data_IF_931007338813
#
_entry.id   IF_931007338813
#
_cell.length_a   1.000
_cell.length_b   1.000
_cell.length_c   1.000
_cell.angle_alpha   90.00
_cell.angle_beta   90.00
_cell.angle_gamma   90.00
#
_symmetry.space_group_name_H-M   'P 1'
#
loop_
_entity.id
_entity.type
_entity.pdbx_description
1 polymer ?
#
# COMPACT_ATOMS: atom_id res chain seq x y z
N UNK A 1 60.77 90.61 28.19
CA UNK A 1 59.74 91.70 27.35
C UNK A 1 58.84 90.65 26.80
N UNK A 2 58.70 89.27 27.62
CA UNK A 2 57.19 89.10 28.31
C UNK A 2 55.84 89.28 27.13
N UNK A 3 56.11 89.60 26.37
CA UNK A 3 54.63 89.90 25.50
C UNK A 3 55.02 88.75 24.37
N UNK A 4 55.60 87.57 24.09
CA UNK A 4 55.49 86.60 22.89
C UNK A 4 55.57 85.46 23.65
N UNK A 5 55.32 85.20 24.89
CA UNK A 5 55.28 83.60 25.58
C UNK A 5 53.21 83.52 26.30
N UNK A 6 52.55 84.44 26.04
CA UNK A 6 51.16 84.50 26.59
C UNK A 6 50.67 83.87 24.84
N UNK A 7 50.61 84.53 24.17
CA UNK A 7 50.40 84.16 22.39
C UNK A 7 49.96 82.43 22.41
N UNK A 8 51.64 81.58 22.54
CA UNK A 8 51.94 80.68 22.37
C UNK A 8 50.93 79.59 22.98
N UNK A 9 50.90 79.75 24.48
CA UNK A 9 49.67 78.98 25.39
C UNK A 9 48.64 79.34 25.07
N UNK A 10 47.83 80.03 24.53
CA UNK A 10 46.37 79.87 24.81
C UNK A 10 46.16 78.84 23.04
N UNK A 11 46.74 79.70 22.08
CA UNK A 11 46.70 78.71 20.79
C UNK A 11 47.04 77.07 20.86
N UNK A 12 47.80 76.80 22.20
CA UNK A 12 47.90 75.00 22.38
C UNK A 12 47.21 74.57 22.97
N UNK A 13 46.30 75.23 24.34
CA UNK A 13 45.10 74.74 25.01
C UNK A 13 43.72 75.09 23.76
N UNK A 14 43.51 75.94 23.30
CA UNK A 14 42.07 75.86 22.24
C UNK A 14 42.86 74.86 21.42
N UNK A 15 43.56 74.38 20.79
CA UNK A 15 43.76 73.20 20.26
C UNK A 15 43.49 71.37 20.93
N UNK A 16 43.70 71.68 22.02
CA UNK A 16 43.73 70.43 23.11
C UNK A 16 42.50 70.36 23.05
N UNK A 17 42.03 71.12 23.76
CA UNK A 17 40.32 71.28 23.88
C UNK A 17 39.13 70.79 22.68
N UNK A 18 39.86 71.12 21.54
CA UNK A 18 38.70 71.12 20.63
C UNK A 18 39.12 69.61 20.20
N UNK A 19 40.24 69.53 20.57
CA UNK A 19 40.35 67.70 19.79
C UNK A 19 40.03 66.58 21.18
N UNK A 20 40.03 67.27 22.52
CA UNK A 20 39.67 66.00 23.83
C UNK A 20 37.55 66.29 22.95
N UNK A 21 37.09 67.51 22.93
CA UNK A 21 35.91 67.49 22.86
C UNK A 21 35.25 66.97 21.35
N UNK A 22 35.71 66.25 20.09
CA UNK A 22 35.94 65.67 18.67
C UNK A 22 36.33 64.41 19.63
N UNK A 23 36.91 63.89 20.53
CA UNK A 23 37.15 62.47 20.74
C UNK A 23 35.68 61.93 21.30
N UNK A 24 35.89 62.53 22.57
CA UNK A 24 34.25 62.28 23.23
C UNK A 24 32.82 62.13 22.34
N UNK A 25 32.97 63.09 21.59
CA UNK A 25 31.49 62.89 20.73
C UNK A 25 31.66 61.72 19.97
N UNK A 26 32.85 61.25 19.49
CA UNK A 26 33.16 60.00 18.56
C UNK A 26 32.94 58.76 19.15
N UNK A 27 33.31 58.90 20.85
CA UNK A 27 33.19 58.05 21.50
C UNK A 27 31.96 57.33 21.91
N UNK A 28 31.16 58.62 22.39
CA UNK A 28 29.97 58.96 22.46
C UNK A 28 28.56 57.95 21.71
N UNK A 29 29.05 58.30 20.36
CA UNK A 29 28.50 57.66 19.05
C UNK A 29 28.30 56.33 19.07
N UNK A 30 30.12 56.10 18.82
CA UNK A 30 29.98 54.18 19.22
C UNK A 30 29.75 53.64 20.23
N UNK A 31 29.30 54.15 21.01
CA UNK A 31 29.13 53.40 22.35
C UNK A 31 27.48 53.08 22.40
N UNK A 32 27.04 54.29 21.61
CA UNK A 32 25.11 53.84 21.69
C UNK A 32 25.18 53.07 20.64
N UNK A 33 25.95 53.00 19.33
CA UNK A 33 25.42 52.15 18.38
C UNK A 33 25.86 50.67 18.66
N UNK A 34 26.60 50.76 19.71
CA UNK A 34 27.39 49.14 19.84
C UNK A 34 26.67 48.86 20.77
N UNK A 35 25.88 49.38 21.57
CA UNK A 35 24.77 48.84 22.86
C UNK A 35 23.91 48.78 21.78
N UNK A 36 23.35 49.68 21.14
CA UNK A 36 21.86 49.06 20.40
C UNK A 36 22.06 47.65 19.61
N UNK A 37 23.16 47.81 18.93
CA UNK A 37 23.31 46.41 18.02
C UNK A 37 23.38 45.16 18.76
N UNK A 38 24.15 45.06 20.03
CA UNK A 38 23.99 43.89 20.68
C UNK A 38 22.99 43.80 21.45
N UNK A 39 22.24 45.34 21.86
CA UNK A 39 20.67 44.09 22.09
C UNK A 39 19.67 44.10 21.58
N UNK A 40 19.71 44.67 20.17
CA UNK A 40 18.95 44.31 19.11
C UNK A 40 19.15 42.60 18.55
N UNK A 41 20.83 42.02 18.48
CA UNK A 41 20.55 40.83 17.86
C UNK A 41 20.76 40.07 19.26
N UNK A 42 21.24 40.18 20.60
CA UNK A 42 20.34 39.64 21.47
C UNK A 42 18.93 38.83 21.75
N UNK A 43 17.89 40.04 21.08
CA UNK A 43 16.70 40.00 21.18
C UNK A 43 16.23 39.35 19.90
N UNK A 44 17.28 38.95 19.14
CA UNK A 44 16.94 38.21 17.54
C UNK A 44 17.13 36.89 17.65
N UNK A 45 18.20 36.86 18.67
CA UNK A 45 18.65 34.84 19.45
C UNK A 45 17.95 34.67 20.10
N UNK A 46 17.08 35.75 21.17
CA UNK A 46 15.84 35.14 22.22
C UNK A 46 14.85 35.16 21.66
N UNK A 47 13.98 35.57 20.53
CA UNK A 47 12.42 35.36 19.67
C UNK A 47 13.66 34.35 18.76
N UNK A 48 14.13 34.13 18.38
CA UNK A 48 14.69 32.63 17.43
C UNK A 48 14.78 31.25 18.29
N UNK A 49 15.31 31.39 19.43
CA UNK A 49 15.33 30.61 20.53
C UNK A 49 13.90 30.34 21.27
N UNK A 50 12.77 31.56 21.37
CA UNK A 50 11.75 31.05 21.81
C UNK A 50 10.84 30.61 20.28
N UNK A 51 10.73 30.58 19.44
CA UNK A 51 10.71 30.20 18.15
C UNK A 51 11.29 29.07 18.15
N UNK A 52 11.33 27.87 18.99
CA UNK A 52 10.84 26.80 18.62
C UNK A 52 10.15 26.09 17.51
N UNK A 53 10.93 25.88 16.44
CA UNK A 53 9.36 24.97 15.63
C UNK A 53 8.62 24.07 16.42
N UNK A 54 7.30 23.96 16.64
CA UNK A 54 6.03 23.50 17.64
C UNK A 54 6.52 22.12 16.80
N UNK A 55 8.05 21.48 17.06
CA UNK A 55 7.98 19.95 16.78
C UNK A 55 6.11 19.65 17.59
N UNK A 56 5.56 19.87 16.50
CA UNK A 56 3.82 18.48 17.01
C UNK A 56 4.19 17.37 18.19
N UNK A 57 4.26 17.27 19.29
CA UNK A 57 5.22 16.54 19.74
C UNK A 57 4.04 14.78 18.31
N UNK A 58 5.05 13.88 18.05
CA UNK A 58 4.72 12.71 17.84
C UNK A 58 4.04 12.24 18.65
N UNK A 59 2.70 12.11 18.31
CA UNK A 59 1.56 11.55 18.64
C UNK A 59 1.85 10.24 18.29
N UNK A 60 2.50 9.54 18.71
CA UNK A 60 2.03 7.84 18.97
C UNK A 60 1.17 7.83 19.50
N UNK A 61 -0.03 7.65 18.64
CA UNK A 61 -1.78 7.23 18.65
C UNK A 61 -0.84 5.93 18.33
N UNK A 62 -1.53 5.53 19.07
CA UNK A 62 -1.67 3.48 18.63
C UNK A 62 -2.74 3.49 17.88
N UNK A 63 -2.80 2.83 16.66
CA UNK A 63 -4.07 2.62 15.75
C UNK A 63 -5.04 2.38 16.41
N UNK A 64 -6.27 2.64 16.43
CA UNK A 64 -7.15 2.45 16.99
C UNK A 64 -8.00 0.83 15.97
N UNK A 65 -7.60 0.40 15.25
CA UNK A 65 -7.80 -1.31 14.22
C UNK A 65 -6.68 -1.28 14.34
N UNK A 66 -6.78 -2.74 14.51
CA UNK A 66 -6.03 -3.36 13.90
C UNK A 66 -5.87 -3.72 12.34
N UNK A 67 -4.42 -4.17 11.69
CA UNK A 67 -4.67 -4.32 10.61
C UNK A 67 -5.53 -5.26 10.07
N UNK A 68 -6.54 -5.09 8.40
CA UNK A 68 -6.42 -6.35 8.69
C UNK A 68 -5.64 -7.00 7.73
N UNK A 69 -5.43 -8.68 8.14
CA UNK A 69 -4.22 -10.04 7.74
C UNK A 69 -4.71 -10.68 6.76
N UNK A 70 -6.15 -10.81 6.80
CA UNK A 70 -6.77 -11.56 5.85
C UNK A 70 -6.57 -11.32 4.07
N UNK A 71 -5.78 -12.19 3.11
CA UNK A 71 -5.93 -11.54 2.03
C UNK A 71 -6.98 -11.64 1.30
N UNK A 72 -8.03 -12.49 1.39
CA UNK A 72 -9.19 -12.56 1.13
C UNK A 72 -10.34 -10.77 1.15
N UNK A 73 -10.13 -10.77 2.55
CA UNK A 73 -10.53 -9.23 2.65
C UNK A 73 -10.03 -8.31 2.31
N UNK A 74 -8.45 -8.06 1.87
CA UNK A 74 -7.81 -6.97 1.38
C UNK A 74 -8.10 -6.73 0.06
N UNK A 75 -8.14 -7.97 -0.67
CA UNK A 75 -8.63 -8.05 -2.28
C UNK A 75 -10.11 -7.42 -2.32
N UNK A 76 -10.86 -7.70 -1.38
CA UNK A 76 -12.44 -7.39 -1.92
C UNK A 76 -12.33 -5.59 -1.72
N UNK A 77 -12.12 -5.79 -0.28
CA UNK A 77 -11.35 -4.22 0.18
C UNK A 77 -11.03 -3.30 -1.34
N UNK A 78 -10.17 -3.86 -1.45
CA UNK A 78 -9.09 -3.14 -2.82
C UNK A 78 -10.08 -3.32 -4.02
N UNK A 79 -11.19 -4.05 -4.48
CA UNK A 79 -12.52 -4.02 -5.91
C UNK A 79 -12.78 -2.41 -5.83
N UNK A 80 -12.78 -2.24 -7.00
CA UNK A 80 -13.11 -0.76 -7.94
C UNK A 80 -14.11 -0.47 -7.64
N UNK A 81 -15.10 -1.02 -6.63
CA UNK A 81 -16.14 -0.70 -6.66
C UNK A 81 -17.35 0.33 -6.45
N UNK A 82 -18.41 0.99 -6.51
CA UNK A 82 -19.02 1.53 -6.04
C UNK A 82 -21.02 1.07 -5.61
N UNK A 83 -20.55 0.34 -4.62
CA UNK A 83 -22.32 -0.10 -4.34
C UNK A 83 -22.33 -0.09 -3.03
N UNK A 84 -22.81 0.78 -2.27
CA UNK A 84 -23.32 0.45 -1.10
C UNK A 84 -24.07 -0.85 -0.48
N UNK A 85 -24.66 -1.45 -1.21
CA UNK A 85 -25.30 -2.32 -1.28
C UNK A 85 -24.71 -3.61 -0.54
N UNK A 86 -23.48 -3.61 -1.52
CA UNK A 86 -22.79 -5.37 -1.67
C UNK A 86 -21.85 -4.39 -0.51
N UNK A 87 -20.91 -3.94 -0.58
CA UNK A 87 -20.51 -3.73 0.81
C UNK A 87 -20.79 -3.57 2.28
N UNK A 88 -22.11 -3.20 2.17
CA UNK A 88 -22.74 -3.51 3.38
C UNK A 88 -22.77 -5.21 3.92
N UNK A 89 -23.16 -5.77 2.90
CA UNK A 89 -23.43 -7.04 3.03
C UNK A 89 -22.08 -7.42 3.39
N UNK A 90 -21.07 -7.19 3.25
CA UNK A 90 -19.77 -7.75 2.83
C UNK A 90 -19.24 -7.16 4.71
N UNK A 91 -19.45 -6.02 4.85
CA UNK A 91 -19.15 -5.46 6.02
C UNK A 91 -19.94 -5.81 7.52
N UNK A 92 -20.93 -6.95 7.00
CA UNK A 92 -22.09 -7.24 8.01
C UNK A 92 -21.47 -8.43 8.46
N UNK A 93 -20.99 -9.42 7.25
CA UNK A 93 -20.65 -11.08 7.19
C UNK A 93 -19.21 -11.20 7.81
N UNK A 94 -18.26 -10.14 7.49
CA UNK A 94 -17.27 -9.77 8.28
C UNK A 94 -16.95 -9.99 9.55
N UNK A 95 -17.91 -9.08 10.33
CA UNK A 95 -18.06 -8.90 11.77
C UNK A 95 -19.15 -10.27 12.07
N UNK A 96 -19.26 -11.04 11.57
CA UNK A 96 -20.28 -12.03 12.51
C UNK A 96 -19.45 -13.81 13.25
N UNK A 97 -18.20 -13.45 12.78
CA UNK A 97 -17.46 -14.21 13.69
C UNK A 97 -16.98 -13.56 14.68
N UNK A 98 -16.63 -12.39 14.65
CA UNK A 98 -16.35 -11.59 16.09
C UNK A 98 -17.57 -11.78 16.92
N UNK A 99 -18.65 -11.49 16.66
CA UNK A 99 -19.88 -11.56 17.05
C UNK A 99 -20.33 -12.27 18.13
N UNK A 100 -19.76 -13.35 17.11
CA UNK A 100 -20.12 -15.04 17.38
C UNK A 100 -19.56 -15.13 18.97
N UNK A 101 -18.30 -14.76 18.57
CA UNK A 101 -17.38 -14.99 19.68
C UNK A 101 -17.77 -14.18 21.44
N UNK A 102 -18.56 -12.88 21.12
CA UNK A 102 -19.07 -12.24 22.06
C UNK A 102 -20.40 -12.64 21.83
N UNK A 103 -20.46 -14.19 21.93
CA UNK A 103 -22.41 -14.67 22.00
C UNK A 103 -23.38 -13.95 21.73
N UNK A 104 -23.54 -12.50 20.56
CA UNK A 104 -24.16 -11.86 20.17
C UNK A 104 -25.73 -12.50 19.42
N UNK A 105 -25.99 -13.85 19.62
CA UNK A 105 -27.18 -14.61 18.73
C UNK A 105 -28.41 -14.00 18.22
N UNK A 106 -28.80 -12.94 19.09
CA UNK A 106 -29.99 -12.23 18.33
C UNK A 106 -30.09 -11.00 17.55
N UNK A 107 -28.45 -10.40 17.57
CA UNK A 107 -27.98 -9.55 16.69
C UNK A 107 -27.64 -10.38 15.30
N UNK A 108 -26.71 -11.60 15.92
CA UNK A 108 -26.17 -11.83 14.07
C UNK A 108 -27.63 -12.90 13.58
N UNK A 109 -28.95 -13.19 14.47
CA UNK A 109 -29.98 -13.64 13.70
C UNK A 109 -30.63 -12.17 12.32
N UNK A 110 -30.48 -11.42 13.43
CA UNK A 110 -31.14 -10.04 12.54
C UNK A 110 -30.76 -9.56 11.64
N UNK A 111 -28.82 -9.36 12.09
CA UNK A 111 -27.83 -9.21 10.80
C UNK A 111 -28.12 -10.08 9.53
N UNK A 112 -28.13 -11.45 9.50
CA UNK A 112 -28.73 -12.72 8.66
C UNK A 112 -29.77 -12.30 7.70
N UNK A 113 -30.83 -11.73 8.74
CA UNK A 113 -32.17 -11.62 8.15
C UNK A 113 -32.21 -10.47 7.13
N UNK A 114 -31.89 -9.39 8.03
CA UNK A 114 -31.07 -8.05 6.62
C UNK A 114 -30.37 -8.56 5.43
N UNK A 115 -29.40 -9.11 5.96
CA UNK A 115 -28.42 -9.43 4.45
C UNK A 115 -29.49 -10.24 3.65
N UNK A 116 -30.33 -10.56 4.11
CA UNK A 116 -30.85 -12.04 3.13
C UNK A 116 -32.10 -10.73 2.09
N UNK A 117 -32.65 -9.80 3.09
CA UNK A 117 -33.63 -9.32 2.73
C UNK A 117 -33.30 -8.41 1.38
N UNK A 118 -32.09 -7.51 1.97
CA UNK A 118 -31.31 -6.63 1.33
C UNK A 118 -30.69 -6.98 -0.09
N UNK A 119 -29.99 -8.56 -0.48
CA UNK A 119 -30.47 -8.64 -1.49
C UNK A 119 -31.34 -8.98 -2.55
N UNK A 120 -32.51 -9.62 -1.80
CA UNK A 120 -33.18 -9.98 -2.39
C UNK A 120 -34.15 -8.64 -2.84
N UNK A 121 -34.42 -7.37 -2.53
CA UNK A 121 -34.90 -6.38 -2.85
C UNK A 121 -33.81 -5.82 -3.66
N UNK A 122 -32.31 -5.64 -3.74
CA UNK A 122 -32.09 -4.89 -4.46
C UNK A 122 -31.25 -6.10 -5.71
N UNK A 123 -31.37 -7.27 -5.93
CA UNK A 123 -31.30 -7.91 -7.03
C UNK A 123 -31.48 -7.58 -8.12
N UNK A 124 -32.74 -7.26 -8.22
CA UNK A 124 -33.31 -6.80 -10.12
C UNK A 124 -32.41 -5.27 -10.08
N UNK A 125 -31.79 -4.73 -9.18
CA UNK A 125 -31.33 -3.28 -9.36
C UNK A 125 -30.05 -3.62 -9.87
N UNK A 126 -29.30 -4.24 -8.96
CA UNK A 126 -27.90 -4.72 -9.55
C UNK A 126 -27.70 -5.22 -10.89
N UNK A 127 -28.66 -6.01 -11.12
CA UNK A 127 -28.33 -6.97 -12.22
C UNK A 127 -28.65 -6.14 -13.60
N UNK A 128 -29.61 -4.86 -13.44
CA UNK A 128 -30.22 -3.75 -13.86
C UNK A 128 -29.02 -2.66 -14.53
N UNK A 129 -28.02 -2.78 -13.32
CA UNK A 129 -26.72 -1.78 -13.63
C UNK A 129 -25.51 -2.26 -14.57
N UNK A 130 -25.82 -3.90 -14.87
CA UNK A 130 -24.43 -4.11 -15.46
C UNK A 130 -24.69 -4.54 -16.87
N UNK A 131 -23.80 -4.17 -17.68
CA UNK A 131 -23.77 -5.09 -19.45
C UNK A 131 -24.93 -6.17 -19.41
N UNK A 132 -25.13 -6.82 -20.09
CA UNK A 132 -26.13 -7.74 -20.81
C UNK A 132 -25.49 -8.75 -21.24
N UNK A 133 -24.36 -9.00 -21.52
CA UNK A 133 -22.99 -10.44 -21.13
C UNK A 133 -22.60 -10.77 -20.03
N UNK A 134 -22.80 -9.75 -18.73
CA UNK A 134 -22.57 -10.26 -17.15
C UNK A 134 -23.89 -10.29 -16.38
N UNK A 135 -24.82 -9.94 -17.40
CA UNK A 135 -26.15 -10.20 -16.38
C UNK A 135 -26.18 -11.19 -16.24
N UNK A 136 -26.15 -13.11 -16.73
CA UNK A 136 -25.90 -14.08 -16.41
C UNK A 136 -25.27 -14.77 -14.79
N UNK A 137 -23.83 -13.88 -15.33
CA UNK A 137 -22.75 -14.24 -14.36
C UNK A 137 -23.41 -13.57 -12.98
N UNK A 138 -23.86 -12.45 -12.97
CA UNK A 138 -24.55 -11.75 -11.69
C UNK A 138 -25.09 -12.15 -11.04
N UNK A 139 -26.00 -12.69 -11.78
CA UNK A 139 -26.98 -13.49 -10.96
C UNK A 139 -26.88 -14.65 -10.74
N UNK A 140 -25.70 -15.26 -11.33
CA UNK A 140 -25.50 -17.19 -10.93
C UNK A 140 -24.50 -16.63 -9.58
N UNK A 141 -24.12 -15.39 -9.44
CA UNK A 141 -23.53 -15.21 -8.45
C UNK A 141 -24.25 -14.81 -6.92
N UNK A 142 -24.93 -13.82 -7.73
CA UNK A 142 -26.01 -13.92 -6.46
C UNK A 142 -26.86 -14.45 -6.08
N UNK A 143 -27.20 -15.69 -6.59
CA UNK A 143 -27.91 -16.89 -6.54
C UNK A 143 -27.08 -17.46 -5.38
N UNK A 144 -25.77 -17.34 -6.04
CA UNK A 144 -25.11 -18.80 -5.17
C UNK A 144 -24.55 -17.89 -3.89
N UNK A 145 -24.84 -16.52 -3.73
CA UNK A 145 -24.39 -15.81 -2.36
C UNK A 145 -25.74 -16.21 -1.63
N UNK A 146 -26.76 -16.17 -1.85
CA UNK A 146 -28.14 -16.13 -1.35
C UNK A 146 -28.37 -17.69 -0.50
N UNK A 147 -28.01 -18.81 -1.78
CA UNK A 147 -28.25 -20.25 -0.89
C UNK A 147 -26.90 -20.27 -0.27
N UNK A 148 -25.73 -19.85 -0.16
CA UNK A 148 -24.62 -19.53 0.76
C UNK A 148 -25.22 -19.46 2.45
N UNK A 149 -25.86 -18.42 2.31
CA UNK A 149 -26.65 -17.67 3.75
C UNK A 149 -27.58 -18.86 4.76
N UNK A 150 -28.43 -19.43 3.70
CA UNK A 150 -29.13 -20.58 4.46
C UNK A 150 -28.22 -21.27 5.22
N UNK A 151 -27.09 -22.41 5.59
CA UNK A 151 -26.84 -23.14 5.93
C UNK A 151 -26.20 -22.33 7.25
N UNK A 152 -25.42 -20.84 7.12
CA UNK A 152 -24.83 -19.56 7.81
C UNK A 152 -26.15 -19.80 9.23
N UNK A 153 -27.96 -19.25 8.30
CA UNK A 153 -29.02 -19.11 8.91
C UNK A 153 -29.01 -20.34 10.08
N UNK A 154 -29.09 -21.29 9.65
CA UNK A 154 -28.86 -22.71 10.39
C UNK A 154 -28.05 -22.41 11.76
N UNK A 155 -27.09 -22.34 11.13
CA UNK A 155 -25.44 -22.54 12.27
C UNK A 155 -26.23 -21.10 13.55
N UNK A 156 -26.53 -19.96 12.55
CA UNK A 156 -27.05 -18.84 14.06
C UNK A 156 -27.87 -19.51 15.07
N UNK A 157 -29.11 -20.50 14.20
CA UNK A 157 -30.15 -20.34 15.47
C UNK A 157 -29.94 -21.65 15.33
N UNK A 158 -29.22 -22.54 15.17
CA UNK A 158 -28.64 -23.71 16.37
C UNK A 158 -27.26 -23.22 17.48
N UNK A 159 -26.80 -21.94 17.29
CA UNK A 159 -25.72 -21.29 17.61
C UNK A 159 -24.28 -22.36 17.89
N UNK A 160 -24.55 -22.96 16.13
CA UNK A 160 -22.98 -23.32 16.10
C UNK A 160 -22.24 -22.50 15.88
N UNK A 161 -21.57 -22.47 16.91
CA UNK A 161 -19.86 -21.21 17.04
C UNK A 161 -18.89 -21.27 16.09
N UNK A 162 -18.88 -23.20 16.19
CA UNK A 162 -17.74 -23.93 15.19
C UNK A 162 -17.86 -23.38 13.54
N UNK A 163 -18.96 -23.72 13.12
CA UNK A 163 -19.15 -23.40 11.51
C UNK A 163 -19.60 -21.91 11.05
N UNK A 164 -19.83 -20.66 11.90
CA UNK A 164 -19.87 -19.64 11.50
C UNK A 164 -18.93 -19.01 11.09
N UNK A 165 -17.86 -18.87 11.02
CA UNK A 165 -16.32 -18.83 10.44
C UNK A 165 -16.34 -19.45 8.73
N UNK A 166 -16.09 -20.50 9.14
CA UNK A 166 -16.31 -21.05 7.22
C UNK A 166 -17.61 -21.01 6.77
N UNK A 167 -18.92 -20.54 7.45
CA UNK A 167 -19.97 -20.32 6.50
C UNK A 167 -19.60 -19.00 6.18
N UNK A 168 -19.60 -18.05 6.77
CA UNK A 168 -19.44 -16.59 6.55
C UNK A 168 -18.33 -16.26 5.48
N UNK A 169 -17.16 -16.94 5.49
CA UNK A 169 -16.03 -17.09 4.47
C UNK A 169 -16.67 -17.59 3.08
N UNK A 170 -16.98 -18.39 3.47
CA UNK A 170 -18.06 -19.49 2.25
C UNK A 170 -18.93 -18.27 1.17
N UNK A 171 -19.55 -17.52 2.42
CA UNK A 171 -20.57 -16.61 1.77
C UNK A 171 -19.89 -14.94 1.06
N UNK A 172 -18.43 -14.61 1.74
CA UNK A 172 -18.04 -13.65 1.13
C UNK A 172 -17.36 -13.67 0.01
N UNK A 173 -17.01 -14.89 0.19
CA UNK A 173 -15.96 -15.61 -1.66
C UNK A 173 -17.36 -15.07 -2.67
N UNK A 174 -18.65 -15.59 -2.37
CA UNK A 174 -19.74 -14.93 -3.40
C UNK A 174 -20.19 -13.79 -3.69
N UNK A 175 -19.91 -12.79 -2.27
CA UNK A 175 -19.72 -11.40 -2.15
C UNK A 175 -18.43 -10.77 -3.30
N UNK A 176 -17.62 -11.48 -2.89
CA UNK A 176 -15.80 -11.01 -3.74
C UNK A 176 -16.81 -11.40 -5.30
N UNK A 177 -16.83 -12.00 -5.35
CA UNK A 177 -17.51 -12.40 -7.06
C UNK A 177 -18.33 -11.80 -7.49
N UNK A 178 -19.58 -11.58 -6.91
CA UNK A 178 -20.66 -10.49 -7.32
C UNK A 178 -20.33 -8.72 -7.37
N UNK A 179 -19.02 -8.36 -6.64
CA UNK A 179 -18.84 -7.72 -6.00
C UNK A 179 -17.68 -7.21 -7.72
N UNK A 180 -16.44 -8.20 -8.20
CA UNK A 180 -16.32 -8.07 -9.36
C UNK A 180 -17.38 -8.18 -10.93
N UNK A 181 -18.12 -8.70 -10.39
CA UNK A 181 -19.36 -8.65 -11.57
C UNK A 181 -19.37 -7.09 -11.67
N UNK A 182 -19.76 -6.11 -10.98
CA UNK A 182 -19.85 -5.25 -10.89
C UNK A 182 -19.39 -3.98 -11.74
N UNK A 183 -17.84 -4.57 -11.98
CA UNK A 183 -16.69 -3.63 -12.98
C UNK A 183 -16.84 -3.61 -14.11
N UNK A 184 -18.00 -2.86 -14.93
CA UNK A 184 -18.31 -3.15 -16.56
C UNK A 184 -16.56 -3.35 -17.28
N UNK A 185 -15.99 -1.74 -16.98
CA UNK A 185 -15.03 -1.47 -17.77
C UNK A 185 -13.83 -1.31 -16.40
N UNK A 186 -12.76 -1.35 -17.12
CA UNK A 186 -11.39 -1.18 -16.22
C UNK A 186 -11.33 0.44 -15.79
N UNK A 187 -11.04 0.99 -14.52
CA UNK A 187 -11.79 2.37 -14.02
C UNK A 187 -9.97 2.78 -14.39
N UNK A 188 -9.50 3.26 -14.88
CA UNK A 188 -8.26 4.23 -15.67
C UNK A 188 -7.33 3.43 -16.69
N UNK A 189 -7.08 4.53 -17.84
CA UNK A 189 -5.76 3.80 -18.36
C UNK A 189 -4.19 4.28 -17.84
N UNK A 190 -3.62 2.92 -18.23
CA UNK A 190 -2.00 3.25 -18.00
C UNK A 190 -1.55 3.75 -18.26
N UNK A 191 -0.33 4.90 -17.95
CA UNK A 191 0.20 6.03 -18.51
C UNK A 191 1.17 5.33 -19.92
N UNK A 192 1.08 6.21 -21.35
CA UNK A 192 1.09 5.83 -22.59
C UNK A 192 2.73 5.33 -22.92
N UNK A 193 3.35 5.99 -21.42
CA UNK A 193 5.13 5.66 -21.44
C UNK A 193 4.92 3.78 -21.05
N UNK A 194 4.41 3.28 -20.46
CA UNK A 194 3.60 1.83 -20.21
C UNK A 194 2.62 0.91 -21.05
N UNK A 195 2.30 1.86 -21.74
CA UNK A 195 0.51 1.25 -23.01
C UNK A 195 1.68 0.00 -23.50
N UNK A 196 2.60 0.05 -23.82
CA UNK A 196 3.16 -1.36 -25.03
C UNK A 196 3.66 -2.37 -23.98
N UNK A 197 3.66 -2.34 -21.93
CA UNK A 197 3.61 -3.60 -21.53
C UNK A 197 2.42 -4.50 -21.43
N UNK A 198 2.63 -5.63 -21.21
CA UNK A 198 1.30 -6.39 -20.53
C UNK A 198 0.83 -6.22 -19.39
N UNK A 199 -0.28 -5.72 -19.61
CA UNK A 199 -1.88 -5.20 -19.01
C UNK A 199 -2.43 -6.67 -18.30
N UNK A 200 -2.75 -6.84 -16.83
CA UNK A 200 -3.97 -7.35 -16.64
C UNK A 200 -5.33 -6.09 -16.19
N UNK A 201 -6.06 -6.28 -17.14
CA UNK A 201 -7.16 -5.56 -16.80
C UNK A 201 -8.75 -6.23 -15.99
N UNK A 202 -8.06 -6.54 -15.25
CA UNK A 202 -8.93 -7.24 -14.21
C UNK A 202 -8.06 -8.30 -13.02
N UNK A 203 -8.84 -8.97 -12.64
CA UNK A 203 -8.12 -10.23 -11.74
C UNK A 203 -7.83 -11.62 -12.82
N UNK A 204 -6.75 -12.31 -12.01
CA UNK A 204 -6.35 -13.81 -12.38
C UNK A 204 -6.24 -14.42 -10.92
N UNK A 205 -6.73 -15.68 -11.56
CA UNK A 205 -5.88 -17.14 -10.25
C UNK A 205 -4.66 -17.39 -10.80
N UNK A 206 -3.70 -17.80 -10.37
CA UNK A 206 -2.90 -18.56 -10.80
C UNK A 206 -2.53 -20.19 -9.31
N UNK A 207 -2.08 -21.12 -10.10
CA UNK A 207 -2.30 -22.36 -9.35
C UNK A 207 -0.41 -21.94 -9.44
N UNK A 208 0.26 -21.98 -8.18
CA UNK A 208 1.33 -22.33 -7.88
C UNK A 208 1.60 -23.62 -7.30
N UNK A 209 2.03 -24.66 -8.00
CA UNK A 209 2.74 -25.76 -7.63
C UNK A 209 4.34 -26.38 -7.14
N UNK A 210 4.28 -26.46 -6.45
CA UNK A 210 5.85 -26.38 -5.57
C UNK A 210 6.43 -27.81 -5.21
N UNK A 211 7.84 -27.62 -4.49
CA UNK A 211 8.07 -29.44 -4.05
C UNK A 211 7.64 -29.38 -2.53
N UNK A 212 6.54 -28.77 -2.02
CA UNK A 212 6.04 -28.21 -0.83
C UNK A 212 4.87 -28.57 -0.68
N UNK A 213 3.82 -28.47 -2.32
CA UNK A 213 2.75 -28.65 -2.32
C UNK A 213 2.36 -27.60 -3.61
N UNK A 214 0.92 -27.19 -3.00
CA UNK A 214 0.22 -26.46 -3.97
C UNK A 214 -0.04 -25.02 -3.27
N UNK A 215 -0.66 -23.74 -3.88
CA UNK A 215 -0.87 -22.11 -3.54
C UNK A 215 -1.75 -21.87 -4.01
N UNK A 216 -2.77 -21.10 -3.99
CA UNK A 216 -3.54 -20.09 -5.01
C UNK A 216 -2.81 -19.03 -4.89
N UNK A 217 -2.37 -18.44 -6.28
CA UNK A 217 -2.38 -16.69 -5.91
C UNK A 217 -3.65 -16.30 -6.47
N UNK A 218 -4.30 -15.36 -6.31
CA UNK A 218 -4.78 -14.11 -6.53
C UNK A 218 -4.01 -12.81 -7.06
N UNK A 219 -3.86 -12.60 -8.15
CA UNK A 219 -3.63 -11.60 -9.03
C UNK A 219 -4.52 -10.19 -9.27
N UNK A 220 -3.86 -9.01 -8.96
CA UNK A 220 -4.83 -7.42 -8.98
C UNK A 220 -4.43 -6.82 -9.85
N UNK A 221 -4.91 -6.97 -10.93
CA UNK A 221 -4.45 -5.99 -12.11
C UNK A 221 -5.27 -4.92 -11.86
N UNK A 222 -6.64 -4.38 -10.92
CA UNK A 222 -7.31 -3.20 -10.92
C UNK A 222 -6.41 -1.80 -10.16
N UNK A 223 -5.36 -2.87 -9.16
CA UNK A 223 -4.36 -1.83 -8.16
C UNK A 223 -2.82 -1.89 -8.94
N UNK A 224 -2.52 -3.02 -10.08
CA UNK A 224 -1.02 -3.07 -9.78
C UNK A 224 -1.03 -3.57 -11.36
N UNK A 225 -1.49 -2.79 -12.48
CA UNK A 225 -1.96 -3.74 -13.39
C UNK A 225 -1.05 -4.23 -14.74
N UNK A 226 0.14 -3.36 -14.74
CA UNK A 226 1.41 -3.49 -15.45
C UNK A 226 2.19 -4.88 -14.63
N UNK A 227 1.86 -4.63 -13.41
CA UNK A 227 3.03 -5.67 -12.48
C UNK A 227 2.15 -7.04 -12.45
N UNK A 228 1.37 -6.81 -12.50
CA UNK A 228 0.41 -8.65 -12.57
C UNK A 228 0.11 -8.66 -14.14
N UNK A 229 -0.31 -7.88 -15.11
CA UNK A 229 0.06 -8.59 -16.69
C UNK A 229 1.27 -8.44 -16.76
N UNK A 230 2.68 -8.21 -16.37
CA UNK A 230 3.63 -8.66 -16.62
C UNK A 230 3.80 -10.42 -15.70
N UNK A 231 3.30 -10.37 -14.65
CA UNK A 231 3.43 -11.69 -13.89
C UNK A 231 2.46 -12.74 -14.96
N UNK A 232 1.45 -12.23 -15.06
CA UNK A 232 0.45 -13.41 -15.81
C UNK A 232 1.26 -13.91 -17.09
N UNK A 233 1.76 -12.70 -17.89
CA UNK A 233 2.43 -13.08 -19.33
C UNK A 233 3.73 -13.86 -19.10
N UNK A 234 4.42 -13.79 -18.49
CA UNK A 234 5.28 -14.71 -18.17
C UNK A 234 5.04 -16.34 -17.04
N UNK A 235 3.66 -16.42 -16.33
CA UNK A 235 3.21 -17.69 -15.98
C UNK A 235 2.73 -18.52 -17.33
N UNK A 236 1.98 -17.34 -18.28
CA UNK A 236 1.57 -18.45 -19.55
C UNK A 236 2.93 -18.52 -20.10
N UNK A 237 3.63 -18.00 -20.60
CA UNK A 237 5.13 -18.44 -21.15
C UNK A 237 5.44 -19.85 -20.40
N UNK A 238 5.44 -20.49 -19.16
CA UNK A 238 5.87 -21.13 -18.59
C UNK A 238 7.17 -20.59 -17.82
N UNK A 239 7.46 -19.23 -17.63
CA UNK A 239 8.86 -18.69 -17.64
C UNK A 239 9.22 -19.65 -15.78
N UNK A 240 8.24 -19.40 -14.68
CA UNK A 240 8.61 -19.88 -14.02
C UNK A 240 9.04 -21.55 -13.32
N UNK A 241 8.56 -22.12 -14.64
CA UNK A 241 8.71 -23.49 -14.36
C UNK A 241 10.26 -24.03 -14.03
N UNK A 242 10.39 -24.78 -12.90
CA UNK A 242 11.89 -25.31 -12.65
C UNK A 242 12.62 -24.55 -11.67
N UNK A 243 11.80 -22.98 -11.59
CA UNK A 243 13.09 -21.62 -10.88
C UNK A 243 12.64 -22.27 -9.12
N UNK A 244 13.84 -21.80 -8.98
CA UNK A 244 14.39 -21.93 -7.55
C UNK A 244 14.05 -20.99 -6.47
N UNK A 245 13.77 -20.84 -5.42
CA UNK A 245 13.36 -19.88 -4.57
C UNK A 245 15.40 -19.29 -4.26
N UNK A 246 15.67 -18.24 -4.79
CA UNK A 246 17.07 -17.72 -4.79
C UNK A 246 17.37 -16.96 -3.48
N UNK A 247 16.45 -16.46 -2.94
CA UNK A 247 16.41 -15.37 -1.52
C UNK A 247 15.84 -15.31 -0.87
N UNK A 248 16.52 -15.44 0.95
CA UNK A 248 15.05 -15.55 1.69
C UNK A 248 15.63 -14.76 3.02
N UNK A 249 14.89 -13.80 3.63
CA UNK A 249 15.30 -13.58 5.02
C UNK A 249 14.58 -14.15 6.03
N UNK A 250 14.85 -14.96 7.16
CA UNK A 250 14.49 -15.61 7.56
C UNK A 250 13.22 -15.65 8.58
N UNK A 251 11.68 -15.71 7.94
CA UNK A 251 10.69 -15.79 7.93
C UNK A 251 10.25 -14.57 7.89
N UNK A 252 10.97 -13.03 6.81
CA UNK A 252 10.29 -12.53 6.24
C UNK A 252 9.77 -12.38 5.10
N UNK A 253 10.73 -12.93 3.90
CA UNK A 253 9.91 -13.44 2.40
C UNK A 253 11.02 -14.10 1.96
N UNK A 254 9.98 -14.99 0.75
CA UNK A 254 10.38 -15.59 0.01
C UNK A 254 10.71 -14.98 -0.97
N UNK A 255 12.06 -15.08 -2.17
CA UNK A 255 12.42 -14.30 -3.35
C UNK A 255 12.39 -15.08 -4.71
N UNK A 256 11.85 -15.49 -5.81
CA UNK A 256 11.82 -16.11 -7.09
C UNK A 256 11.52 -15.70 -8.29
N UNK A 257 11.61 -15.98 -9.19
CA UNK A 257 12.07 -15.82 -10.89
C UNK A 257 13.16 -15.46 -11.14
N UNK A 258 14.37 -15.57 -10.92
CA UNK A 258 15.41 -15.28 -11.31
C UNK A 258 15.76 -16.44 -11.99
N UNK A 259 16.15 -16.44 -13.73
CA UNK A 259 16.61 -17.38 -14.42
C UNK A 259 17.83 -17.77 -14.57
N UNK A 260 17.77 -19.40 -14.82
CA UNK A 260 19.15 -19.72 -14.72
C UNK A 260 20.05 -19.09 -15.80
N UNK A 261 21.31 -18.40 -15.85
CA UNK A 261 22.27 -18.28 -16.30
C UNK A 261 22.79 -16.67 -16.07
N UNK A 262 22.93 -15.68 -16.92
CA UNK A 262 23.80 -14.66 -16.56
C UNK A 262 23.47 -13.00 -16.15
N UNK A 263 21.28 -13.89 -16.73
CA UNK A 263 20.88 -12.34 -17.11
C UNK A 263 20.01 -12.77 -15.92
N UNK A 264 19.71 -11.30 -15.26
CA UNK A 264 18.99 -10.89 -13.71
C UNK A 264 17.54 -10.56 -14.10
N UNK A 265 17.00 -11.42 -14.72
CA UNK A 265 15.23 -10.76 -15.41
C UNK A 265 14.57 -11.19 -16.57
N UNK A 266 13.83 -11.36 -17.36
CA UNK A 266 13.31 -12.03 -18.09
C UNK A 266 14.09 -10.81 -19.83
N UNK A 267 14.38 -11.52 -20.63
CA UNK A 267 14.09 -11.20 -21.87
C UNK A 267 13.51 -11.65 -22.80
N UNK A 268 13.48 -10.67 -23.41
CA UNK A 268 11.24 -11.05 -24.29
C UNK A 268 12.49 -11.91 -25.51
N UNK A 269 11.88 -13.27 -26.04
CA UNK A 269 12.13 -14.15 -26.88
C UNK A 269 12.49 -13.68 -28.56
N UNK A 270 11.16 -13.20 -28.91
CA UNK A 270 10.91 -12.75 -30.06
C UNK A 270 11.65 -10.81 -30.67
N UNK A 271 12.28 -10.51 -29.05
CA UNK A 271 13.17 -9.31 -29.82
C UNK A 271 14.05 -9.22 -29.11
N UNK A 272 14.73 -9.82 -28.43
CA UNK A 272 16.20 -9.65 -27.62
C UNK A 272 16.27 -8.64 -26.45
N UNK A 273 15.16 -8.38 -25.95
CA UNK A 273 15.04 -7.08 -25.54
C UNK A 273 14.72 -7.64 -23.70
N UNK A 274 15.88 -7.03 -22.85
CA UNK A 274 15.33 -6.71 -21.63
C UNK A 274 14.09 -6.32 -21.27
N UNK A 275 13.10 -6.92 -20.59
CA UNK A 275 11.86 -6.02 -19.99
C UNK A 275 12.01 -5.68 -18.33
N UNK A 276 11.94 -4.60 -18.33
CA UNK A 276 11.20 -3.99 -17.29
C UNK A 276 9.72 -3.65 -16.66
N UNK A 277 9.69 -3.31 -15.53
CA UNK A 277 8.27 -3.03 -14.88
C UNK A 277 8.73 -1.74 -14.22
N UNK A 278 7.45 -0.60 -13.63
CA UNK A 278 7.81 0.25 -13.27
C UNK A 278 7.30 -0.08 -11.82
N UNK A 279 7.79 0.15 -10.51
CA UNK A 279 6.88 0.31 -9.34
C UNK A 279 5.29 0.55 -9.74
N UNK A 280 4.53 0.15 -8.88
CA UNK A 280 2.88 0.82 -8.87
C UNK A 280 2.63 0.24 -7.55
N UNK A 281 1.83 1.75 -7.06
CA UNK A 281 1.58 2.04 -5.70
C UNK A 281 0.68 2.56 -5.82
N UNK A 282 -0.62 2.42 -4.80
CA UNK A 282 -1.80 3.49 -4.86
C UNK A 282 -2.36 3.49 -3.45
N UNK A 283 -2.39 4.80 -3.31
CA UNK A 283 -3.31 5.42 -1.99
C UNK A 283 -4.54 4.74 -1.96
N UNK A 284 -5.52 4.86 -0.72
CA UNK A 284 -7.30 4.56 -0.97
C UNK A 284 -7.80 5.48 -1.29
N UNK A 285 -7.32 7.29 -1.27
CA UNK A 285 -8.50 8.17 -1.99
C UNK A 285 -7.76 8.58 -3.80
N UNK A 286 -6.86 7.47 -4.20
CA UNK A 286 -6.88 7.60 -5.42
C UNK A 286 -7.54 7.08 -5.94
N UNK A 287 -7.60 7.36 -7.40
CA UNK A 287 -8.34 6.35 -8.47
C UNK A 287 -7.13 5.72 -9.72
N UNK A 288 -6.49 6.20 -9.49
CA UNK A 288 -5.50 5.51 -10.10
C UNK A 288 -3.69 5.43 -9.58
N UNK A 289 -3.17 4.26 -9.69
CA UNK A 289 -1.92 4.12 -9.30
C UNK A 289 -0.86 4.97 -9.68
N UNK A 290 -0.03 5.35 -8.88
CA UNK A 290 0.90 6.13 -8.86
C UNK A 290 2.03 5.50 -9.36
N UNK A 291 3.28 5.49 -10.51
CA UNK A 291 3.94 5.14 -11.81
C UNK A 291 5.26 4.97 -11.31
N UNK A 292 6.20 4.68 -10.91
CA UNK A 292 7.53 5.24 -11.02
C UNK A 292 8.25 5.91 -10.05
N UNK A 293 7.64 6.16 -8.84
CA UNK A 293 7.39 6.62 -7.34
C UNK A 293 7.27 5.69 -6.09
N UNK A 294 8.28 5.27 -5.78
CA UNK A 294 8.00 4.80 -3.91
C UNK A 294 7.22 5.83 -3.45
N UNK A 295 6.57 5.18 -2.39
CA UNK A 295 6.04 6.38 -1.25
C UNK A 295 7.27 6.72 -0.68
N UNK A 296 7.77 6.45 0.01
CA UNK A 296 9.32 7.29 -0.01
C UNK A 296 9.78 8.36 -0.45
N UNK A 297 9.88 8.06 -2.01
CA UNK A 297 10.28 9.44 -2.54
C UNK A 297 9.52 10.56 -2.92
N UNK A 298 8.12 9.92 -2.41
CA UNK A 298 6.95 10.63 -2.27
C UNK A 298 6.84 11.29 -0.79
N UNK A 299 7.92 11.08 -0.03
CA UNK A 299 7.66 11.65 1.35
C UNK A 299 6.00 11.50 2.22
N UNK A 300 5.78 9.63 1.26
CA UNK A 300 4.48 9.61 1.81
C UNK A 300 5.09 7.88 2.95
N UNK A 301 6.24 8.09 3.41
CA UNK A 301 6.61 6.92 4.26
C UNK A 301 5.61 6.16 5.21
N UNK A 302 5.62 5.72 5.54
CA UNK A 302 4.08 4.88 6.68
C UNK A 302 2.81 5.60 6.56
N UNK A 303 2.55 5.42 5.12
CA UNK A 303 0.95 5.57 4.43
C UNK A 303 0.78 4.09 4.06
N UNK A 304 -0.23 3.67 4.45
CA UNK A 304 -1.11 2.53 4.08
C UNK A 304 -1.61 2.46 2.71
N UNK A 305 -1.04 1.89 1.39
CA UNK A 305 -1.29 1.67 0.31
C UNK A 305 -2.76 0.95 0.27
N UNK A 306 -3.53 0.77 -0.83
CA UNK A 306 -4.85 -0.41 -0.94
C UNK A 306 -4.27 -1.24 -0.82
N UNK A 307 -3.03 -2.16 -1.47
CA UNK A 307 -2.67 -3.56 -1.37
C UNK A 307 -1.15 -3.12 -0.43
N UNK A 308 -1.61 -3.36 1.00
CA UNK A 308 -0.61 -3.30 1.81
C UNK A 308 0.06 -4.78 2.47
N UNK A 309 1.43 -4.83 2.41
CA UNK A 309 2.24 -6.06 3.50
C UNK A 309 1.28 -6.30 4.70
N UNK A 310 0.31 -6.52 4.79
CA UNK A 310 -0.25 -6.80 5.96
C UNK A 310 -0.49 -8.38 6.17
N UNK A 311 -0.22 -9.17 5.12
CA UNK A 311 -1.15 -10.54 4.92
C UNK A 311 0.22 -11.63 4.74
N UNK A 312 0.36 -12.59 5.62
CA UNK A 312 1.03 -13.69 5.19
C UNK A 312 0.75 -14.02 3.55
N UNK A 313 1.62 -14.60 3.22
CA UNK A 313 1.26 -14.46 1.67
C UNK A 313 1.16 -13.44 0.35
N UNK A 314 1.63 -12.30 0.47
CA UNK A 314 1.64 -10.40 0.14
C UNK A 314 2.69 -11.50 -1.15
N UNK A 315 2.43 -11.00 -2.18
CA UNK A 315 3.23 -11.15 -4.20
C UNK A 315 3.48 -9.70 -3.90
N UNK A 316 4.63 -9.35 -4.08
CA UNK A 316 5.12 -8.16 -4.43
C UNK A 316 6.32 -8.17 -5.60
N UNK A 317 6.20 -7.26 -6.99
CA UNK A 317 7.86 -7.39 -7.80
C UNK A 317 8.91 -6.70 -7.24
N UNK A 318 9.93 -7.68 -7.06
CA UNK A 318 11.22 -7.10 -6.35
C UNK A 318 11.80 -6.04 -7.74
N UNK A 319 12.49 -5.37 -6.89
CA UNK A 319 13.63 -4.58 -7.69
C UNK A 319 14.89 -4.09 -7.58
N UNK A 320 15.32 -3.42 -8.10
CA UNK A 320 17.13 -2.60 -7.36
C UNK A 320 16.63 -1.62 -6.37
N UNK A 321 17.41 -1.85 -5.09
CA UNK A 321 17.03 -0.86 -4.27
C UNK A 321 17.36 0.59 -5.05
N UNK A 322 17.95 1.37 -6.18
CA UNK A 322 18.74 2.26 -6.48
C UNK A 322 17.80 2.37 -7.41
N UNK A 323 16.43 2.04 -8.04
CA UNK A 323 15.70 1.75 -9.12
C UNK A 323 14.74 1.05 -9.14
N UNK A 324 13.33 1.67 -8.73
CA UNK A 324 11.98 1.65 -8.90
C UNK A 324 11.53 1.27 -10.07
N UNK A 325 12.30 1.76 -11.09
CA UNK A 325 11.64 1.00 -12.32
C UNK A 325 12.37 0.20 -13.20
N UNK A 326 13.08 -1.09 -12.31
CA UNK A 326 13.94 -1.82 -13.14
C UNK A 326 13.66 -3.23 -12.34
N UNK A 327 12.27 -3.46 -11.93
CA UNK A 327 11.62 -4.77 -11.97
C UNK A 327 11.60 -5.11 -13.05
N UNK A 328 11.37 -6.54 -12.74
CA UNK A 328 11.46 -7.41 -14.55
C UNK A 328 10.85 -8.88 -13.91
N UNK A 329 11.35 -9.36 -13.61
CA UNK A 329 10.91 -11.03 -13.52
C UNK A 329 10.31 -11.98 -12.03
N UNK A 330 11.47 -11.29 -11.12
CA UNK A 330 11.89 -11.72 -9.88
C UNK A 330 10.39 -10.86 -8.70
N UNK A 331 10.36 -12.02 -8.16
CA UNK A 331 8.89 -11.85 -7.21
C UNK A 331 9.12 -12.17 -5.84
N UNK A 332 8.70 -12.03 -4.98
CA UNK A 332 8.87 -12.45 -3.38
C UNK A 332 7.12 -12.47 -2.94
N UNK A 333 7.63 -13.50 -2.35
CA UNK A 333 6.10 -14.25 -1.17
C UNK A 333 6.61 -13.34 0.37
N UNK A 334 5.82 -12.90 0.91
CA UNK A 334 6.04 -11.82 2.01
C UNK A 334 5.52 -12.86 3.41
N UNK A 335 5.99 -13.60 3.87
CA UNK A 335 5.88 -14.75 5.04
C UNK A 335 5.94 -13.75 6.37
N UNK A 336 5.86 -12.74 6.50
CA UNK A 336 5.95 -11.80 7.93
C UNK A 336 4.65 -12.11 8.58
N UNK A 337 3.84 -12.59 10.11
CA UNK A 337 2.96 -11.57 10.35
C UNK A 337 2.77 -11.03 11.27
N UNK A 338 3.49 -9.76 11.77
CA UNK A 338 3.88 -9.10 12.62
C UNK A 338 2.55 -9.38 13.96
N UNK A 339 2.65 -9.81 15.34
CA UNK A 339 1.66 -9.64 15.76
C UNK A 339 1.63 -8.52 17.02
N UNK A 340 2.99 -8.06 16.68
CA UNK A 340 3.48 -6.66 18.19
C UNK A 340 3.43 -5.39 17.10
N UNK A 341 3.52 -5.32 15.85
CA UNK A 341 3.09 -3.81 15.27
C UNK A 341 1.61 -3.22 15.66
N UNK A 342 1.42 -2.33 16.48
CA UNK A 342 -0.14 -1.42 17.06
C UNK A 342 -0.88 -1.23 15.75
N UNK A 343 0.22 -0.62 14.62
CA UNK A 343 0.23 -0.27 13.28
C UNK A 343 0.46 -1.21 12.23
N UNK A 344 -0.69 -1.33 10.90
CA UNK A 344 -0.79 -2.20 10.17
C UNK A 344 0.54 -1.29 9.00
N UNK A 345 1.47 -1.00 9.82
CA UNK A 345 2.38 -0.16 8.65
C UNK A 345 4.04 -0.77 8.65
N UNK A 346 4.01 -1.37 7.31
CA UNK A 346 5.23 -2.26 6.98
C UNK A 346 6.09 -1.03 6.55
N UNK A 347 7.26 -1.28 6.07
CA UNK A 347 8.38 -0.77 5.71
C UNK A 347 8.57 -1.28 4.46
N UNK A 348 7.72 -1.81 3.81
CA UNK A 348 7.78 -2.00 2.85
C UNK A 348 6.67 -1.42 1.87
N UNK A 349 5.36 -0.82 2.93
CA UNK A 349 4.24 -0.42 2.52
C UNK A 349 4.28 0.74 1.56
N UNK A 350 4.25 0.93 -0.02
CA UNK A 350 4.69 1.88 -0.61
C UNK A 350 5.60 1.93 -1.18
N UNK A 351 6.61 0.88 -0.76
CA UNK A 351 8.29 0.54 -1.46
C UNK A 351 8.72 -0.53 -2.31
N UNK A 352 7.34 -1.47 -2.67
CA UNK A 352 7.17 -2.21 -3.91
C UNK A 352 5.88 -2.62 -3.99
N UNK A 353 5.66 -2.98 -5.40
CA UNK A 353 4.48 -3.24 -5.83
C UNK A 353 3.81 -4.28 -5.50
N UNK A 354 2.95 -4.67 -4.65
CA UNK A 354 2.35 -5.19 -4.32
C UNK A 354 1.00 -5.73 -5.52
N UNK A 355 1.16 -6.64 -6.00
CA UNK A 355 0.40 -7.50 -7.01
C UNK A 355 -0.87 -8.20 -6.90
N UNK A 356 -0.53 -9.14 -5.86
CA UNK A 356 -1.22 -10.19 -5.19
C UNK A 356 -1.07 -11.11 -4.19
N UNK A 357 -1.94 -11.75 -3.47
CA UNK A 357 -1.77 -11.85 -2.48
C UNK A 357 -2.08 -13.97 -2.37
N UNK A 358 -1.50 -14.91 -1.87
CA UNK A 358 -1.66 -16.26 -1.84
C UNK A 358 -3.47 -16.50 -0.74
N UNK A 359 -3.70 -16.90 -1.81
CA UNK A 359 -5.25 -17.00 -1.09
C UNK A 359 -5.96 -18.27 -0.42
N UNK A 360 -5.02 -19.20 -1.14
CA UNK A 360 -5.32 -20.74 -0.42
C UNK A 360 -3.77 -21.58 -0.39
N UNK A 361 -3.53 -22.70 0.19
CA UNK A 361 -2.39 -23.27 0.56
C UNK A 361 -1.21 -22.60 1.65
N UNK A 362 -1.72 -21.83 2.86
CA UNK A 362 -1.21 -21.46 3.83
C UNK A 362 -0.24 -22.24 4.35
N UNK A 363 -0.15 -23.60 4.18
CA UNK A 363 0.63 -24.92 4.93
C UNK A 363 1.24 -24.83 3.53
N UNK A 364 1.21 -24.59 3.07
CA UNK A 364 2.35 -24.94 1.72
C UNK A 364 4.17 -23.68 1.97
N UNK A 365 3.18 -22.29 1.77
CA UNK A 365 4.49 -21.56 2.15
C UNK A 365 4.27 -21.61 3.84
N UNK A 366 4.34 -22.07 4.78
CA UNK A 366 4.67 -22.33 6.04
C UNK A 366 5.70 -23.41 5.63
N UNK A 367 6.05 -24.07 4.70
CA UNK A 367 6.71 -25.49 4.57
C UNK A 367 8.16 -24.71 3.49
N UNK A 368 8.11 -24.01 2.63
CA UNK A 368 8.24 -23.31 1.49
C UNK A 368 10.02 -23.02 2.33
N UNK A 369 11.09 -22.79 1.66
CA UNK A 369 12.68 -22.78 2.22
C UNK A 369 13.31 -22.17 0.91
N UNK A 370 14.17 -21.53 1.26
CA UNK A 370 15.60 -21.24 0.62
C UNK A 370 15.75 -22.59 -0.38
N UNK A 371 15.97 -22.87 -1.58
CA UNK A 371 16.41 -23.80 -2.38
C UNK A 371 15.12 -24.60 -2.81
N UNK A 372 14.18 -24.39 -2.15
CA UNK A 372 13.00 -25.29 -2.81
C UNK A 372 12.22 -25.09 -4.84
N UNK A 373 11.54 -25.80 -5.29
CA UNK A 373 11.81 -25.15 -6.30
C UNK A 373 9.94 -24.59 -6.55
N UNK A 374 9.53 -24.23 -7.72
CA UNK A 374 8.70 -24.03 -8.56
C UNK A 374 8.60 -25.34 -9.41
N UNK A 375 7.44 -25.69 -9.65
CA UNK A 375 7.18 -27.34 -10.71
C UNK A 375 6.32 -26.20 -11.32
N UNK A 376 5.26 -25.98 -11.34
CA UNK A 376 5.11 -25.09 -12.82
C UNK A 376 4.02 -23.87 -12.03
N UNK A 377 3.98 -22.60 -12.96
CA UNK A 377 3.14 -21.92 -12.21
C UNK A 377 1.98 -22.08 -13.23
N UNK A 378 0.64 -22.02 -12.98
CA UNK A 378 -0.75 -21.91 -14.46
C UNK A 378 -1.51 -21.19 -14.12
N UNK A 379 -1.94 -20.87 -14.91
CA UNK A 379 -3.09 -19.39 -14.53
C UNK A 379 -4.59 -20.18 -14.87
N UNK A 380 -5.25 -20.06 -14.01
CA UNK A 380 -6.45 -20.77 -13.85
C UNK A 380 -7.52 -20.22 -13.81
N UNK A 381 -7.85 -19.18 -13.75
CA UNK A 381 -8.75 -17.96 -14.35
C UNK A 381 -8.37 -16.52 -14.34
N UNK A 382 -9.20 -15.87 -15.34
CA UNK A 382 -8.56 -14.28 -15.46
C UNK A 382 -7.55 -14.51 -16.81
N UNK A 383 -7.58 -15.32 -17.46
CA UNK A 383 -6.42 -15.25 -18.55
C UNK A 383 -7.09 -14.79 -19.35
N UNK A 384 -8.73 -14.27 -19.72
CA UNK A 384 -8.82 -13.12 -20.97
C UNK A 384 -8.32 -11.42 -20.52
N UNK A 385 -8.50 -11.52 -18.93
CA UNK A 385 -8.17 -10.30 -18.67
C UNK A 385 -6.34 -9.43 -19.10
N UNK A 386 -5.97 -10.22 -19.67
CA UNK A 386 -4.39 -10.32 -20.09
C UNK A 386 -4.40 -9.40 -21.56
N UNK A 387 -3.80 -8.22 -21.63
CA UNK A 387 -4.18 -7.50 -22.73
C UNK A 387 -2.25 -7.50 -22.67
N UNK A 388 -1.56 -7.42 -24.14
CA UNK A 388 -0.14 -7.27 -24.59
C UNK A 388 0.07 -6.27 -25.23
#
# INVERSE_FOLDING_TARGET
MLNLNLNLSLDRMDRTNKRENKREKLVLHRSWWAHGIKLAIACVLVISLTMGAAIAPSVAALPTKSAIKDPRIILRNALPIDSEVLRDVQKTLEQMPRQTNLKRWSSLKKDIETISRTLVQNQAQLIAEVSADRQGLLTEHLTSLSNSLVPLQEAILVKDRNNIKALSEKALDYVGLAEADLIQTFPFEVPAQYASLPQLKGRAQVELSTVKGNAIITVDGFNAPVNAGQFIDLVQQGFYDGLTFTRADENYYLQTGDPNGSIDGYVDPATGKYRTVPIEVRLPDQKIPTYGKTFEEQGLSGTLPVLPFAAFGTVAMAHPNDDANAGSSQFFIYLFESELTPAGLNLLDGNYSVFGYVTDGKETLDKLRLGDKILSARVISGAENLVK
#
